data_IF_413840521535
#
_entry.id   IF_413840521535
#
_cell.length_a   1.000
_cell.length_b   1.000
_cell.length_c   1.000
_cell.angle_alpha   90.00
_cell.angle_beta   90.00
_cell.angle_gamma   90.00
#
_symmetry.space_group_name_H-M   'P 1'
#
loop_
_entity.id
_entity.type
_entity.pdbx_description
1 polymer ?
#
# COMPACT_ATOMS: atom_id res chain seq x y z
N UNK A 1 19.85 -37.26 3.53
CA UNK A 1 18.47 -36.18 3.55
C UNK A 1 17.65 -36.87 3.41
N UNK A 2 16.78 -36.86 4.36
CA UNK A 2 15.62 -37.25 5.06
C UNK A 2 14.10 -36.92 4.47
N UNK A 3 14.72 -35.69 3.45
CA UNK A 3 12.71 -35.31 3.42
C UNK A 3 12.72 -35.01 1.84
N UNK A 4 14.06 -35.53 1.09
CA UNK A 4 14.12 -35.75 -0.55
C UNK A 4 13.99 -34.05 -1.19
N UNK A 5 14.32 -33.02 -0.31
CA UNK A 5 14.42 -31.51 -0.21
C UNK A 5 16.26 -31.11 -0.63
N UNK A 6 15.76 -30.41 -1.66
CA UNK A 6 17.75 -29.22 -0.82
C UNK A 6 17.59 -27.77 -0.92
N UNK A 7 17.72 -27.15 -0.26
CA UNK A 7 18.16 -26.05 -0.01
C UNK A 7 18.31 -25.06 -1.32
N UNK A 8 17.93 -23.59 -1.76
CA UNK A 8 17.40 -23.24 -2.72
C UNK A 8 18.80 -22.16 -2.49
N UNK A 9 20.19 -22.17 -3.07
CA UNK A 9 21.20 -20.99 -2.80
C UNK A 9 21.09 -19.87 -3.04
N UNK A 10 20.14 -19.54 -3.88
CA UNK A 10 19.73 -18.22 -4.59
C UNK A 10 19.01 -17.42 -3.32
N UNK A 11 18.50 -18.30 -2.56
CA UNK A 11 17.35 -17.81 -1.23
C UNK A 11 17.87 -17.96 0.24
N UNK A 12 18.92 -18.47 0.15
CA UNK A 12 19.74 -18.94 1.66
C UNK A 12 20.67 -17.66 1.93
N UNK A 13 20.70 -17.42 2.81
CA UNK A 13 21.54 -16.20 3.14
C UNK A 13 21.77 -16.12 4.97
N UNK A 14 23.26 -15.86 5.31
CA UNK A 14 23.46 -15.83 7.02
C UNK A 14 23.30 -14.65 6.34
N UNK A 15 22.92 -13.94 7.97
CA UNK A 15 23.14 -12.43 8.89
C UNK A 15 23.29 -12.55 10.13
N UNK A 16 24.36 -11.23 10.76
CA UNK A 16 24.29 -11.31 12.16
C UNK A 16 23.07 -10.63 13.00
N UNK A 17 22.89 -10.92 14.31
CA UNK A 17 21.67 -10.24 14.63
C UNK A 17 21.55 -8.88 14.65
N UNK A 18 22.66 -7.96 14.15
CA UNK A 18 22.50 -6.33 13.76
C UNK A 18 22.63 -6.15 12.23
N UNK A 19 22.86 -7.27 11.51
CA UNK A 19 22.36 -7.49 10.39
C UNK A 19 20.89 -7.30 9.63
N UNK A 20 20.54 -6.36 9.35
CA UNK A 20 18.55 -6.28 8.50
C UNK A 20 18.47 -7.75 7.85
N UNK A 21 17.38 -8.11 7.48
CA UNK A 21 16.53 -9.21 6.75
C UNK A 21 15.08 -8.78 6.51
N UNK A 22 14.83 -9.55 5.42
CA UNK A 22 13.57 -9.92 4.97
C UNK A 22 13.46 -10.91 5.18
N UNK A 23 11.72 -11.23 5.56
CA UNK A 23 10.93 -12.32 5.61
C UNK A 23 9.58 -12.41 5.97
N UNK A 24 9.05 -12.95 5.20
CA UNK A 24 7.25 -12.53 4.83
C UNK A 24 6.86 -11.51 4.49
N UNK A 25 7.56 -10.32 3.89
CA UNK A 25 7.11 -9.43 3.56
C UNK A 25 7.56 -7.88 4.12
N UNK A 26 8.20 -8.15 5.30
CA UNK A 26 8.75 -7.35 6.68
C UNK A 26 9.99 -7.57 6.19
N UNK A 27 10.79 -6.40 6.53
CA UNK A 27 12.14 -6.12 7.18
C UNK A 27 12.74 -5.57 8.15
N UNK A 28 13.75 -5.84 8.54
CA UNK A 28 14.37 -5.34 9.88
C UNK A 28 15.90 -4.72 9.33
N UNK A 29 15.93 -3.87 10.03
CA UNK A 29 16.77 -2.58 9.76
C UNK A 29 17.91 -2.46 10.69
N UNK A 30 18.22 -3.53 11.54
CA UNK A 30 18.85 -3.54 12.77
C UNK A 30 18.14 -2.37 14.00
N UNK A 31 17.05 -1.66 13.56
CA UNK A 31 16.84 -1.24 14.80
C UNK A 31 15.01 -1.32 14.85
N UNK A 32 14.58 -0.85 13.58
CA UNK A 32 13.30 -1.31 13.36
C UNK A 32 12.77 -2.58 12.41
N UNK A 33 11.38 -2.83 12.69
CA UNK A 33 11.11 -3.25 11.95
C UNK A 33 9.32 -2.67 11.19
N UNK A 34 9.90 -3.04 10.07
CA UNK A 34 9.11 -2.17 8.60
C UNK A 34 8.65 -2.77 7.46
N UNK A 35 8.06 -2.60 6.79
CA UNK A 35 7.43 -3.61 5.29
C UNK A 35 8.83 -3.42 4.28
N UNK A 36 9.21 -4.90 3.70
CA UNK A 36 9.73 -4.93 2.70
C UNK A 36 9.64 -3.91 1.89
N UNK A 37 10.95 -3.66 1.51
CA UNK A 37 11.17 -2.93 -0.24
C UNK A 37 9.97 -3.80 -1.50
N UNK A 38 10.52 -5.16 -1.76
CA UNK A 38 9.66 -5.30 -2.41
C UNK A 38 8.19 -5.96 -2.10
N UNK A 39 7.62 -5.62 -1.07
CA UNK A 39 6.60 -5.72 -0.75
C UNK A 39 5.27 -3.98 -1.06
N UNK A 40 6.35 -2.85 -0.43
CA UNK A 40 6.07 -1.57 -0.97
C UNK A 40 6.24 -1.53 -2.52
N UNK A 41 7.39 -2.04 -3.64
CA UNK A 41 7.07 -2.04 -4.95
C UNK A 41 5.95 -3.06 -5.53
N UNK A 42 5.70 -3.86 -4.81
CA UNK A 42 4.86 -4.79 -5.53
C UNK A 42 2.79 -4.13 -5.84
N UNK A 43 3.10 -3.48 -4.06
CA UNK A 43 1.59 -2.33 -4.09
C UNK A 43 1.71 -1.47 -4.90
N UNK A 44 2.63 -0.46 -4.88
CA UNK A 44 3.00 0.69 -6.13
C UNK A 44 2.32 0.13 -7.27
N UNK A 45 2.90 -0.94 -8.26
CA UNK A 45 3.18 -1.72 -8.87
C UNK A 45 1.37 -2.36 -8.87
N UNK A 46 0.64 -2.74 -8.75
CA UNK A 46 -0.81 -2.73 -8.69
C UNK A 46 -1.68 -1.62 -8.44
N UNK A 47 -1.08 -1.02 -7.85
CA UNK A 47 -1.93 0.77 -7.90
C UNK A 47 -1.82 1.09 -9.08
N UNK A 48 -0.72 1.17 -9.54
CA UNK A 48 -0.30 1.82 -10.90
C UNK A 48 -1.64 1.26 -12.43
N UNK A 49 -1.11 -0.15 -12.05
CA UNK A 49 -1.59 -0.84 -13.12
C UNK A 49 -3.27 -0.36 -12.95
N UNK A 50 -4.08 -0.51 -11.61
CA UNK A 50 -5.60 0.03 -12.05
C UNK A 50 -5.39 1.48 -11.93
N UNK A 51 -4.47 2.32 -11.94
CA UNK A 51 -4.53 4.11 -12.26
C UNK A 51 -5.22 4.19 -13.82
N UNK A 52 -3.64 3.06 -14.37
CA UNK A 52 -4.16 3.18 -15.76
C UNK A 52 -5.01 2.44 -16.12
N UNK A 53 -5.86 1.32 -15.70
CA UNK A 53 -6.97 0.29 -15.83
C UNK A 53 -8.11 1.50 -15.74
N UNK A 54 -8.46 1.95 -14.85
CA UNK A 54 -9.36 3.19 -14.33
C UNK A 54 -9.65 4.48 -15.34
N UNK A 55 -8.54 5.27 -15.74
CA UNK A 55 -8.20 5.90 -17.04
C UNK A 55 -8.91 5.90 -17.81
N UNK A 56 -8.61 4.39 -19.08
CA UNK A 56 -8.89 4.12 -20.08
C UNK A 56 -10.56 3.62 -19.89
N UNK A 57 -10.46 3.09 -18.76
CA UNK A 57 -12.09 2.91 -18.54
C UNK A 57 -13.22 4.53 -18.57
N UNK A 58 -12.39 5.39 -17.32
CA UNK A 58 -13.27 7.12 -17.62
C UNK A 58 -13.31 7.37 -19.01
N UNK A 59 -12.03 7.18 -19.93
CA UNK A 59 -12.07 7.91 -21.25
C UNK A 59 -12.84 7.10 -22.50
N UNK A 60 -13.28 5.90 -21.93
CA UNK A 60 -13.92 5.09 -23.31
C UNK A 60 -15.41 4.96 -22.81
N UNK A 61 -15.85 5.47 -21.99
CA UNK A 61 -16.79 5.61 -21.25
C UNK A 61 -17.50 6.82 -20.81
N UNK A 62 -16.60 8.22 -21.09
CA UNK A 62 -16.68 9.43 -21.24
C UNK A 62 -17.56 9.58 -19.52
N UNK A 63 -16.62 8.92 -18.26
CA UNK A 63 -17.05 9.30 -17.14
C UNK A 63 -16.13 9.79 -16.46
N UNK A 64 -16.90 10.91 -15.52
CA UNK A 64 -15.95 11.89 -14.94
C UNK A 64 -15.36 11.25 -14.18
N UNK A 65 -13.85 11.95 -14.15
CA UNK A 65 -12.21 12.23 -13.32
C UNK A 65 -12.73 11.45 -11.87
N UNK A 66 -13.44 12.56 -10.99
CA UNK A 66 -13.55 11.88 -9.73
C UNK A 66 -14.29 10.76 -9.44
N UNK A 67 -15.28 10.04 -10.38
CA UNK A 67 -16.02 9.19 -10.39
C UNK A 67 -15.00 7.77 -10.82
N UNK A 68 -13.78 8.08 -11.25
CA UNK A 68 -12.67 6.89 -12.05
C UNK A 68 -12.09 6.79 -10.27
N UNK A 69 -11.70 8.37 -9.54
CA UNK A 69 -10.77 8.53 -9.03
C UNK A 69 -11.60 7.97 -7.44
N UNK A 70 -13.12 7.70 -7.31
CA UNK A 70 -13.58 7.08 -5.88
C UNK A 70 -13.87 5.96 -6.16
N UNK A 71 -13.69 5.45 -7.74
CA UNK A 71 -13.54 3.70 -7.63
C UNK A 71 -12.01 2.99 -7.33
N UNK A 72 -11.27 3.67 -7.29
CA UNK A 72 -9.72 3.65 -7.01
C UNK A 72 -9.73 3.75 -5.74
N UNK A 73 -9.97 4.68 -4.84
CA UNK A 73 -10.15 5.13 -3.37
C UNK A 73 -10.68 3.76 -3.20
N UNK A 74 -12.31 3.05 -3.13
CA UNK A 74 -12.93 2.05 -2.88
C UNK A 74 -12.03 0.91 -2.42
N UNK A 75 -11.51 0.88 -3.91
CA UNK A 75 -10.59 -0.65 -4.15
C UNK A 75 -10.05 -0.84 -3.29
N UNK A 76 -9.01 0.35 -3.28
CA UNK A 76 -7.35 0.55 -1.84
C UNK A 76 -7.84 0.07 -0.34
N UNK A 77 -9.06 1.48 -0.17
CA UNK A 77 -9.66 0.84 1.05
C UNK A 77 -9.71 -0.28 1.76
N UNK A 78 -11.13 -0.98 0.49
CA UNK A 78 -11.25 -2.14 0.76
C UNK A 78 -9.91 -3.32 0.99
N UNK A 79 -9.01 -2.84 0.21
CA UNK A 79 -7.98 -3.87 -0.29
C UNK A 79 -7.12 -4.56 1.22
N UNK A 80 -7.01 -2.57 1.50
CA UNK A 80 -5.78 -2.29 2.59
C UNK A 80 -6.33 -2.45 3.85
N UNK A 81 -7.59 -2.02 4.16
CA UNK A 81 -8.39 -1.09 5.23
C UNK A 81 -9.28 -2.49 5.95
N UNK A 82 -10.22 -2.89 5.28
CA UNK A 82 -11.75 -3.51 5.08
C UNK A 82 -11.03 -5.06 5.77
N UNK A 83 -12.21 -5.65 5.97
CA UNK A 83 -11.91 -7.00 5.77
C UNK A 83 -13.32 -7.83 5.00
N UNK A 84 -13.37 -8.71 4.23
CA UNK A 84 -14.23 -9.43 3.89
C UNK A 84 -15.67 -9.63 5.01
N UNK A 85 -14.88 -10.59 5.94
CA UNK A 85 -15.76 -10.89 7.32
C UNK A 85 -14.70 -10.97 8.15
N UNK A 86 -15.67 -10.47 9.89
CA UNK A 86 -14.65 -10.66 11.11
C UNK A 86 -14.22 -11.69 11.18
N UNK A 87 -12.69 -11.42 11.74
CA UNK A 87 -11.34 -12.33 11.55
C UNK A 87 -10.91 -12.58 10.63
N UNK A 88 -11.04 -12.04 9.12
CA UNK A 88 -10.05 -11.87 8.35
C UNK A 88 -8.83 -11.05 8.39
N UNK A 89 -7.36 -11.91 8.58
CA UNK A 89 -6.62 -10.67 8.43
C UNK A 89 -6.26 -10.00 7.53
N UNK A 90 -6.80 -8.76 7.53
CA UNK A 90 -6.69 -7.69 6.63
C UNK A 90 -5.25 -7.61 6.19
N UNK A 91 -5.03 -6.89 5.05
CA UNK A 91 -2.88 -6.15 5.17
C UNK A 91 -2.72 -5.49 6.03
N UNK A 92 -3.81 -4.20 6.76
CA UNK A 92 -3.65 -3.92 7.71
C UNK A 92 -3.31 -4.54 8.89
N UNK A 93 -3.81 -5.50 9.41
CA UNK A 93 -4.07 -5.70 10.23
C UNK A 93 -2.61 -6.94 10.54
N UNK A 94 -1.97 -7.55 9.64
CA UNK A 94 -1.13 -7.85 8.91
C UNK A 94 0.75 -6.96 9.57
N UNK A 95 0.50 -5.87 8.84
CA UNK A 95 1.39 -5.40 9.19
C UNK A 95 1.42 -4.51 10.55
N UNK A 96 0.58 -3.88 10.41
CA UNK A 96 0.46 -3.06 11.98
C UNK A 96 0.67 -2.99 13.30
N UNK A 97 0.45 -4.72 13.01
CA UNK A 97 0.38 -5.66 14.59
C UNK A 97 1.89 -6.08 15.12
N UNK A 98 3.14 -5.68 13.61
CA UNK A 98 4.39 -6.07 13.36
C UNK A 98 5.13 -5.06 13.27
N UNK A 99 5.02 -4.02 12.53
CA UNK A 99 5.71 -2.70 12.05
C UNK A 99 5.91 -1.68 13.15
N UNK A 100 7.34 -1.30 13.56
CA UNK A 100 7.55 -0.19 14.05
C UNK A 100 7.79 1.19 14.33
N UNK A 101 7.33 1.25 12.69
CA UNK A 101 7.83 2.37 12.26
C UNK A 101 6.72 2.62 11.17
N UNK A 102 6.04 4.19 10.54
CA UNK A 102 5.32 4.14 9.74
C UNK A 102 6.01 4.77 8.37
N UNK A 103 7.14 4.33 8.29
CA UNK A 103 8.02 5.09 6.97
C UNK A 103 7.61 4.78 5.64
N UNK A 104 7.24 3.01 5.48
CA UNK A 104 6.85 2.63 4.31
C UNK A 104 5.33 2.66 4.13
N UNK A 105 4.41 3.39 4.76
CA UNK A 105 3.09 3.13 5.32
C UNK A 105 3.10 4.90 4.21
N UNK A 106 4.04 5.55 4.90
CA UNK A 106 4.30 6.98 4.20
C UNK A 106 4.46 7.29 2.85
N UNK A 107 5.50 6.55 2.19
CA UNK A 107 5.55 6.41 0.64
C UNK A 107 4.70 5.23 -0.20
N UNK A 108 3.45 4.56 0.76
CA UNK A 108 2.22 3.94 0.36
C UNK A 108 1.57 5.14 -0.17
N UNK A 109 1.26 5.67 0.90
CA UNK A 109 0.17 6.87 0.91
C UNK A 109 0.50 8.01 -0.25
N UNK A 110 1.87 8.47 0.04
CA UNK A 110 2.22 9.72 -1.34
C UNK A 110 2.26 8.75 -2.69
N UNK A 111 2.27 7.42 -2.90
CA UNK A 111 2.13 7.14 -4.19
C UNK A 111 0.76 6.81 -4.52
N UNK A 112 -0.63 6.45 -3.75
CA UNK A 112 -1.45 6.26 -3.61
C UNK A 112 -2.29 7.73 -3.95
N UNK A 113 -1.74 8.75 -3.46
CA UNK A 113 -2.21 10.22 -3.45
C UNK A 113 -2.22 10.29 -4.93
N UNK A 114 -1.02 10.21 -5.16
CA UNK A 114 -0.59 10.62 -6.97
C UNK A 114 -1.30 9.51 -8.04
N UNK A 115 -1.75 8.55 -7.61
CA UNK A 115 -2.18 7.57 -8.19
C UNK A 115 -3.61 8.11 -8.81
N UNK A 116 -4.03 8.77 -7.39
CA UNK A 116 -5.47 9.09 -7.40
C UNK A 116 -5.67 10.58 -8.30
N UNK A 117 -4.41 11.34 -7.89
CA UNK A 117 -4.89 12.86 -8.68
C UNK A 117 -4.47 12.16 -10.56
N UNK A 118 -3.42 11.33 -10.78
CA UNK A 118 -3.60 10.82 -11.94
C UNK A 118 -4.66 10.61 -12.72
N UNK A 119 -5.75 9.77 -11.58
CA UNK A 119 -6.71 9.30 -12.15
C UNK A 119 -7.52 10.32 -12.59
N UNK A 120 -7.83 11.13 -11.66
CA UNK A 120 -8.96 12.27 -11.17
C UNK A 120 -8.85 13.46 -12.54
N UNK A 121 -7.34 13.79 -12.80
CA UNK A 121 -7.63 14.74 -13.42
C UNK A 121 -6.64 14.09 -14.84
N UNK A 122 -6.60 13.13 -15.42
CA UNK A 122 -5.52 12.42 -16.67
C UNK A 122 -4.24 12.95 -16.66
N UNK A 123 -3.68 13.95 -15.71
CA UNK A 123 -2.87 14.58 -16.08
C UNK A 123 -1.04 14.06 -15.28
N UNK A 124 -0.42 14.26 -15.81
CA UNK A 124 0.97 13.96 -15.45
C UNK A 124 1.83 14.80 -15.06
N UNK A 125 1.25 16.52 -15.41
CA UNK A 125 2.07 17.59 -15.00
C UNK A 125 1.39 18.11 -13.79
N UNK A 126 1.90 19.49 -13.44
CA UNK A 126 1.56 20.12 -12.10
C UNK A 126 -0.16 20.50 -12.27
N UNK A 127 -0.36 20.61 -13.05
CA UNK A 127 -2.04 20.77 -13.17
C UNK A 127 -2.73 19.46 -12.34
N UNK A 128 -2.15 17.94 -11.80
CA UNK A 128 -2.66 17.40 -11.34
C UNK A 128 -2.62 17.38 -9.69
N UNK A 129 -1.88 18.50 -9.39
CA UNK A 129 -2.19 18.86 -7.97
C UNK A 129 -3.42 19.90 -7.63
N UNK A 130 -3.78 20.29 -9.06
CA UNK A 130 -5.13 21.02 -8.79
C UNK A 130 -6.50 20.27 -8.09
N UNK A 131 -5.65 18.98 -7.75
CA UNK A 131 -6.60 17.50 -7.14
C UNK A 131 -6.22 17.79 -6.09
N UNK A 132 -6.82 18.54 -4.72
CA UNK A 132 -6.06 18.49 -3.51
C UNK A 132 -6.42 16.94 -3.08
N UNK A 133 -6.14 17.11 -1.10
CA UNK A 133 -6.41 16.41 -0.77
C UNK A 133 -7.61 16.09 0.21
N UNK A 134 -7.67 17.63 0.31
CA UNK A 134 -9.36 17.09 0.77
C UNK A 134 -10.36 16.93 -0.23
N UNK A 135 -10.41 16.93 -1.59
CA UNK A 135 -11.24 16.52 -2.54
C UNK A 135 -11.08 14.24 -2.66
N UNK A 136 -9.37 14.62 -1.93
CA UNK A 136 -9.64 12.73 -1.83
C UNK A 136 -10.33 12.27 -0.37
N UNK A 137 -9.98 13.56 0.64
CA UNK A 137 -10.81 12.88 1.65
C UNK A 137 -12.23 12.57 1.46
N UNK A 138 -13.03 13.95 0.59
CA UNK A 138 -14.33 14.30 0.55
C UNK A 138 -14.89 12.74 -0.95
N UNK A 139 -14.01 12.08 -1.16
CA UNK A 139 -14.23 10.72 -2.05
C UNK A 139 -13.81 9.31 -1.20
N UNK A 140 -13.77 9.95 -0.06
CA UNK A 140 -13.54 8.57 1.44
C UNK A 140 -12.06 8.35 1.50
N UNK A 141 -11.12 8.59 0.76
CA UNK A 141 -9.42 8.36 1.38
C UNK A 141 -9.57 8.04 2.68
N UNK A 142 -8.56 7.06 2.66
CA UNK A 142 -8.27 6.85 4.27
C UNK A 142 -6.73 6.97 4.01
N UNK A 143 -5.80 7.62 4.83
CA UNK A 143 -4.36 7.23 5.10
C UNK A 143 -4.27 5.70 6.17
N UNK A 144 -3.11 5.46 5.27
CA UNK A 144 -2.78 4.20 6.18
C UNK A 144 -2.25 4.94 6.99
N UNK A 145 -1.16 6.33 7.45
CA UNK A 145 0.13 6.29 8.07
C UNK A 145 -1.16 6.67 9.79
N UNK A 146 -2.33 7.27 9.40
CA UNK A 146 -3.59 7.77 10.18
C UNK A 146 -3.96 6.58 11.23
N UNK A 147 -4.93 5.92 10.18
CA UNK A 147 -4.87 3.99 10.56
C UNK A 147 -4.10 3.85 11.10
N UNK A 148 -2.98 3.74 11.01
CA UNK A 148 -1.83 2.74 11.56
C UNK A 148 -1.77 3.72 13.59
N UNK A 149 -1.89 5.21 13.53
CA UNK A 149 -1.48 5.53 14.28
C UNK A 149 -2.88 5.35 15.49
N UNK A 150 -3.86 5.24 14.68
CA UNK A 150 -5.75 4.59 15.52
C UNK A 150 -5.39 3.55 15.57
N UNK A 151 -5.43 2.64 15.09
CA UNK A 151 -4.45 1.35 15.57
C UNK A 151 -3.56 1.02 16.96
N UNK A 152 -2.25 1.76 16.79
CA UNK A 152 -1.54 1.46 17.69
C UNK A 152 -2.12 2.19 19.07
N UNK A 153 -2.78 3.71 19.01
CA UNK A 153 -3.24 3.98 20.69
C UNK A 153 -4.38 3.14 21.11
N UNK A 154 -5.29 2.25 20.06
CA UNK A 154 -6.44 1.32 20.63
C UNK A 154 -5.93 0.43 21.19
N UNK A 155 -4.78 -0.29 20.95
CA UNK A 155 -3.90 -1.27 21.53
C UNK A 155 -2.67 -0.98 22.25
N UNK A 156 -2.73 0.00 22.89
CA UNK A 156 -1.69 0.42 24.05
C UNK A 156 -2.78 0.35 25.56
#
# INVERSE_FOLDING_TARGET
>A
IEAGLSINPDKESFFAPSEGWVFLGFCFDGKNVDIAPKTVEKLKGKMYRKSRSLLRWSDKNNIDGKKAAKAFIKKFNKKLLEGAEDNELTWSLWFFSVISTADSLKVIDNYAKDCIRYVATGKRTKKRFDFRYEDMKSLGYKSLVHEYYSYVDDNK
#
